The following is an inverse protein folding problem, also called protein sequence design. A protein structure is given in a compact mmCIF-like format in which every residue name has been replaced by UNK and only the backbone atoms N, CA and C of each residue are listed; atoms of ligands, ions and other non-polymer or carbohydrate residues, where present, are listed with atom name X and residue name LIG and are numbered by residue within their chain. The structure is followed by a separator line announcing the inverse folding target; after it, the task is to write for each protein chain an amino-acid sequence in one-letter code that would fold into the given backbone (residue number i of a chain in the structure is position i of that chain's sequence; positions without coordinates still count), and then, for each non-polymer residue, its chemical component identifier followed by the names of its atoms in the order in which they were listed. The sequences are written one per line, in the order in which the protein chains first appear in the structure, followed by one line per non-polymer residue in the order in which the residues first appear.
data_IF_318752940194
#
_entry.id   IF_318752940194
#
_cell.length_a   1.000
_cell.length_b   1.000
_cell.length_c   1.000
_cell.angle_alpha   90.00
_cell.angle_beta   90.00
_cell.angle_gamma   90.00
#
_symmetry.space_group_name_H-M   'P 1'
#
loop_
_entity.id
_entity.type
_entity.pdbx_description
1 polymer ?
#
# COMPACT_ATOMS: atom_id res chain seq x y z
N UNK A 1 2.38 15.97 3.05
CA UNK A 1 0.66 16.05 3.23
C UNK A 1 0.60 14.59 3.84
N UNK A 2 -0.62 14.31 4.59
CA UNK A 2 -0.90 13.18 5.22
C UNK A 2 -1.67 12.41 3.77
N UNK A 3 -1.01 11.25 3.26
CA UNK A 3 -1.10 10.35 2.61
C UNK A 3 -3.32 9.76 2.57
N UNK A 4 -3.30 10.04 4.41
CA UNK A 4 -5.08 9.33 4.75
C UNK A 4 -6.19 10.71 3.58
N UNK A 5 -5.31 11.76 4.19
CA UNK A 5 -5.93 12.68 3.60
C UNK A 5 -6.85 12.24 2.28
N UNK A 6 -6.16 11.29 1.60
CA UNK A 6 -6.60 11.32 -0.06
C UNK A 6 -7.95 10.15 0.08
N UNK A 7 -7.50 8.93 1.26
CA UNK A 7 -8.48 8.33 0.91
C UNK A 7 -10.07 8.62 1.13
N UNK A 8 -10.66 8.28 0.27
CA UNK A 8 -12.59 8.45 0.72
C UNK A 8 -13.10 8.14 2.49
N UNK A 9 -13.22 9.06 2.79
CA UNK A 9 -13.89 8.86 3.81
C UNK A 9 -14.09 7.71 4.37
N UNK A 10 -15.15 6.50 3.94
CA UNK A 10 -15.20 5.44 4.16
C UNK A 10 -13.95 4.75 4.57
N UNK A 11 -12.79 4.78 3.74
CA UNK A 11 -11.90 4.12 3.57
C UNK A 11 -10.54 4.44 4.71
N UNK A 12 -11.12 5.54 5.15
CA UNK A 12 -10.00 6.39 6.23
C UNK A 12 -10.55 5.81 7.65
N UNK A 13 -11.99 5.56 7.51
CA UNK A 13 -12.64 5.45 8.70
C UNK A 13 -12.17 3.92 9.27
N UNK A 14 -11.60 3.31 8.51
CA UNK A 14 -11.19 1.53 8.48
C UNK A 14 -9.73 1.83 8.82
N UNK A 15 -9.04 2.95 8.99
CA UNK A 15 -7.35 2.94 8.76
C UNK A 15 -7.43 2.71 10.92
N UNK A 16 -6.63 2.14 11.37
CA UNK A 16 -6.47 1.97 12.78
C UNK A 16 -5.05 2.75 12.89
N UNK A 17 -4.30 3.56 11.79
CA UNK A 17 -3.15 4.23 12.15
C UNK A 17 -3.56 5.75 11.39
N UNK A 18 -3.03 6.68 11.97
CA UNK A 18 -3.01 7.69 11.34
C UNK A 18 -2.10 8.48 10.24
N UNK A 19 -1.43 7.43 10.37
CA UNK A 19 0.25 7.61 9.32
C UNK A 19 0.61 6.70 8.16
N UNK A 20 -0.28 4.94 9.17
CA UNK A 20 -0.11 3.79 7.94
C UNK A 20 -1.28 3.28 8.08
N UNK A 21 -1.83 3.56 6.51
CA UNK A 21 -3.22 2.95 6.62
C UNK A 21 -3.39 1.21 6.59
N UNK A 22 -4.08 0.84 7.60
CA UNK A 22 -4.08 -0.60 8.31
C UNK A 22 -5.40 -1.07 7.80
N UNK A 23 -5.53 -1.86 6.70
CA UNK A 23 -7.15 -1.69 6.04
C UNK A 23 -7.41 -3.15 5.80
N UNK A 24 -8.25 -3.60 6.06
CA UNK A 24 -8.60 -5.07 5.82
C UNK A 24 -8.65 -5.47 3.87
N UNK A 25 -8.42 -6.59 3.97
CA UNK A 25 -7.73 -7.10 1.89
C UNK A 25 -8.57 -6.17 1.06
N UNK A 26 -10.28 -5.83 0.90
CA UNK A 26 -10.34 -5.23 -0.31
C UNK A 26 -10.44 -3.45 -0.16
N UNK A 27 -10.46 -3.69 0.71
CA UNK A 27 -9.94 -1.68 0.76
C UNK A 27 -9.09 -1.85 0.88
N UNK A 28 -7.95 -2.30 1.31
CA UNK A 28 -6.25 -2.16 1.18
C UNK A 28 -6.00 -2.26 -0.36
N UNK A 29 -6.51 -3.26 -1.46
CA UNK A 29 -6.29 -3.19 -2.74
C UNK A 29 -7.02 -2.00 -3.40
N UNK A 30 -7.98 -1.38 -2.48
CA UNK A 30 -8.50 0.02 -3.18
C UNK A 30 -8.20 1.14 -2.67
N UNK A 31 -7.66 1.03 -1.86
CA UNK A 31 -6.22 1.62 -1.14
C UNK A 31 -5.36 1.85 -1.80
N UNK A 32 -5.12 0.92 -2.51
CA UNK A 32 -3.57 1.06 -3.77
C UNK A 32 -3.72 1.88 -4.19
N UNK A 33 -5.14 1.64 -5.22
CA UNK A 33 -5.53 2.12 -6.77
C UNK A 33 -5.50 3.81 -6.50
N UNK A 34 -6.03 4.35 -5.22
CA UNK A 34 -6.43 5.56 -5.09
C UNK A 34 -4.76 5.86 -4.64
N UNK A 35 -3.73 5.45 -4.06
CA UNK A 35 -2.53 6.21 -3.94
C UNK A 35 -1.80 6.41 -5.05
N UNK A 36 -1.62 5.32 -6.23
CA UNK A 36 -1.53 5.19 -7.29
C UNK A 36 -2.02 6.44 -8.41
N UNK A 37 -3.03 6.59 -7.83
CA UNK A 37 -3.78 7.51 -9.32
C UNK A 37 -3.34 8.92 -8.22
N UNK A 38 -2.79 9.05 -7.03
CA UNK A 38 -2.17 10.59 -6.17
C UNK A 38 -1.29 10.41 -6.69
N UNK A 39 -0.66 9.69 -7.53
CA UNK A 39 1.43 9.52 -7.37
C UNK A 39 2.03 9.55 -6.21
N UNK A 40 1.04 8.61 -5.04
CA UNK A 40 2.11 8.14 -4.39
C UNK A 40 2.92 6.74 -4.05
N UNK A 41 3.66 5.99 -4.15
CA UNK A 41 4.29 5.06 -3.95
C UNK A 41 4.20 3.89 -3.02
N UNK A 42 3.25 3.15 -2.81
CA UNK A 42 3.28 2.09 -2.26
C UNK A 42 4.50 1.47 -2.07
N UNK A 43 5.68 1.53 -1.25
CA UNK A 43 6.72 0.55 -1.30
C UNK A 43 6.66 -0.22 -0.42
N UNK A 44 5.89 -0.43 0.59
CA UNK A 44 5.98 -1.59 1.11
C UNK A 44 4.18 -1.97 1.91
N UNK A 45 4.12 -3.61 2.14
CA UNK A 45 3.23 -3.93 2.63
C UNK A 45 2.79 -5.13 3.53
N UNK A 46 2.31 -5.33 4.62
CA UNK A 46 2.59 -6.69 5.28
C UNK A 46 0.93 -6.91 6.55
N UNK A 47 0.98 -7.90 5.93
CA UNK A 47 -0.58 -8.81 6.65
C UNK A 47 -0.33 -8.29 7.65
N UNK A 48 -1.00 -7.79 8.98
CA UNK A 48 -1.13 -7.98 10.33
C UNK A 48 -1.06 -9.16 11.20
N UNK A 49 -0.50 -9.69 12.23
CA UNK A 49 -0.46 -10.86 12.74
C UNK A 49 0.93 -11.93 11.84
N UNK A 50 1.16 -11.38 11.26
CA UNK A 50 3.06 -12.06 10.90
C UNK A 50 3.83 -11.75 11.06
N UNK A 51 4.95 -12.78 12.16
CA UNK A 51 6.11 -11.95 12.49
C UNK A 51 6.54 -11.32 11.37
N UNK A 52 7.49 -10.05 11.31
CA UNK A 52 8.64 -9.47 11.13
C UNK A 52 8.92 -9.84 9.40
N UNK A 53 7.84 -10.25 8.81
CA UNK A 53 8.25 -10.37 7.26
C UNK A 53 7.63 -9.28 6.58
N UNK A 54 7.97 -7.91 6.51
CA UNK A 54 7.81 -6.68 5.11
C UNK A 54 7.49 -7.42 3.88
N UNK A 55 6.54 -7.59 3.71
CA UNK A 55 6.38 -7.97 1.89
C UNK A 55 7.09 -6.80 0.70
N UNK A 56 7.99 -6.51 0.73
CA UNK A 56 8.69 -5.85 0.45
C UNK A 56 9.48 -6.27 -1.18
N UNK A 57 8.97 -6.06 -2.25
CA UNK A 57 9.01 -5.89 -3.71
C UNK A 57 10.56 -5.33 -3.37
N UNK A 58 11.46 -5.41 -4.72
CA UNK A 58 12.68 -4.03 -4.55
C UNK A 58 11.85 -2.80 -4.72
N UNK A 59 12.08 -1.97 -4.13
CA UNK A 59 11.26 -0.93 -3.49
C UNK A 59 12.06 0.45 -3.64
N UNK A 60 13.19 -0.13 -4.00
CA UNK A 60 14.04 1.31 -4.54
C UNK A 60 13.50 1.66 -5.83
N UNK A 61 13.64 3.42 -5.81
CA UNK A 61 13.53 3.54 -7.35
C UNK A 61 14.62 3.83 -8.42
N UNK A 62 13.87 3.21 -9.40
CA UNK A 62 16.00 3.05 -9.78
C UNK A 62 16.73 4.61 -10.45
N UNK A 63 17.72 4.39 -10.76
CA UNK A 63 18.62 5.98 -11.79
C UNK A 63 17.91 5.92 -12.53
N UNK A 64 17.24 7.33 -12.54
CA UNK A 64 16.20 7.76 -14.44
C UNK A 64 15.02 7.36 -14.22
N UNK A 65 14.75 6.43 -13.41
CA UNK A 65 12.88 5.73 -13.42
C UNK A 65 12.59 6.84 -13.63
N UNK A 66 11.45 7.21 -14.48
CA UNK A 66 10.45 8.56 -14.09
C UNK A 66 9.45 7.98 -12.37
N UNK A 67 9.06 9.18 -12.32
CA UNK A 67 8.20 9.12 -10.84
C UNK A 67 6.70 8.18 -10.98
N UNK A 68 6.35 8.62 -12.08
CA UNK A 68 4.81 7.47 -12.49
C UNK A 68 5.14 6.23 -12.69
N UNK A 69 6.71 5.76 -12.98
CA UNK A 69 6.22 4.49 -13.72
C UNK A 69 7.30 4.03 -12.17
N UNK A 70 7.67 4.49 -11.46
CA UNK A 70 8.06 4.24 -10.34
C UNK A 70 6.74 3.77 -9.30
N UNK A 71 6.15 4.40 -9.73
CA UNK A 71 4.60 4.68 -8.69
C UNK A 71 3.70 3.51 -8.96
N UNK A 72 3.35 3.21 -10.37
CA UNK A 72 3.36 2.32 -11.10
C UNK A 72 3.15 0.75 -10.69
N UNK A 73 4.87 0.64 -10.55
CA UNK A 73 5.68 -0.37 -10.27
C UNK A 73 5.34 -1.03 -9.10
N UNK A 74 5.77 0.20 -7.78
CA UNK A 74 5.54 -0.47 -6.71
C UNK A 74 3.66 -0.67 -6.59
N UNK A 75 2.73 0.04 -6.90
CA UNK A 75 1.16 -0.60 -7.10
C UNK A 75 1.17 -1.82 -7.17
N UNK A 76 1.70 -2.49 -8.63
CA UNK A 76 1.62 -3.43 -9.34
C UNK A 76 2.32 -4.68 -7.95
N UNK A 77 3.22 -4.16 -7.28
CA UNK A 77 4.05 -5.25 -6.53
C UNK A 77 3.55 -5.42 -5.49
N UNK A 78 2.47 -4.50 -4.83
CA UNK A 78 1.40 -4.34 -3.58
C UNK A 78 0.37 -4.97 -3.85
N UNK A 79 -0.08 -5.19 -4.98
CA UNK A 79 -1.09 -5.73 -5.23
C UNK A 79 -1.13 -7.57 -5.71
N UNK A 80 -0.64 -7.63 -5.89
CA UNK A 80 0.64 -8.76 -5.89
C UNK A 80 0.90 -9.96 -4.63
N UNK A 81 1.42 -8.76 -3.95
CA UNK A 81 1.67 -9.48 -2.63
C UNK A 81 0.94 -9.73 -1.98
N UNK A 82 -0.56 -8.31 -1.69
CA UNK A 82 -1.29 -8.73 -1.25
C UNK A 82 -2.21 -9.95 -1.47
N UNK A 83 -2.22 -10.17 -2.86
CA UNK A 83 -2.63 -11.14 -3.25
C UNK A 83 -2.18 -12.34 -2.74
N UNK A 84 -0.88 -12.74 -3.04
CA UNK A 84 0.10 -13.51 -2.59
C UNK A 84 -0.15 -14.08 -1.18
N UNK A 85 -0.45 -13.47 -0.49
CA UNK A 85 -0.67 -13.75 0.89
C UNK A 85 -2.21 -14.30 1.39
N UNK A 86 -2.98 -14.41 0.10
CA UNK A 86 -4.41 -14.77 0.27
C UNK A 86 -4.97 -16.51 0.76
N UNK A 87 -3.44 -17.38 1.22
CA UNK A 87 -3.98 -18.14 2.31
C UNK A 87 -4.85 -17.54 3.80
N UNK A 88 -5.61 -17.57 3.55
CA UNK A 88 -6.41 -16.69 4.63
C UNK A 88 -6.80 -15.28 4.71
N UNK A 89 -6.53 -14.63 3.42
CA UNK A 89 -6.36 -13.33 3.48
C UNK A 89 -7.65 -12.61 4.03
N UNK A 90 -9.43 -13.13 3.62
CA UNK A 90 -10.53 -12.62 4.06
C UNK A 90 -10.26 -11.96 5.41
N UNK A 91 -10.21 -11.95 6.41
CA UNK A 91 -9.30 -12.00 7.60
C UNK A 91 -8.41 -11.23 8.33
N UNK A 92 -7.57 -10.79 7.14
CA UNK A 92 -6.07 -10.27 7.50
C UNK A 92 -6.48 -8.77 7.24
N UNK A 93 -5.42 -7.88 7.68
CA UNK A 93 -5.77 -6.12 8.16
C UNK A 93 -4.01 -6.42 7.27
N UNK A 94 -3.79 -5.18 5.90
CA UNK A 94 -2.67 -4.68 5.17
C UNK A 94 -2.24 -3.56 5.65
N UNK A 95 -1.23 -3.32 6.39
CA UNK A 95 -0.41 -2.65 6.77
C UNK A 95 -0.08 -2.06 5.53
N UNK A 96 -0.29 -0.79 4.72
CA UNK A 96 0.38 -0.17 3.83
C UNK A 96 1.89 1.10 4.03
N UNK A 97 3.08 0.80 3.51
CA UNK A 97 4.05 1.88 3.56
C UNK A 97 4.16 2.96 2.04
N UNK A 98 4.14 4.08 2.46
CA UNK A 98 3.56 5.02 1.23
C UNK A 98 5.02 6.25 1.07
N UNK A 99 5.24 6.83 0.45
CA UNK A 99 6.50 7.30 -0.37
C UNK A 99 6.16 8.81 -1.03
N UNK A 100 6.04 10.09 -0.49
CA UNK A 100 5.27 10.75 -1.47
C UNK A 100 6.47 11.34 -2.59
N UNK A 101 5.66 12.03 -3.72
CA UNK A 101 6.30 12.33 -4.40
C UNK A 101 7.21 13.72 -3.86
N UNK A 102 8.45 13.75 -4.41
CA UNK A 102 9.20 14.93 -4.88
C UNK A 102 8.79 16.40 -4.90
#
# INVERSE_FOLDING_TARGET
MNPLELLPPALRALSDSDREPVLPYEEALAAVEIFEYCRWAVCGWRATGEGEGVGGGDTERAAGEPWTDYVHRCAECARYGIHGGCAGARRRRFRLLLIAPD
#
